data_IF_916852766665
#
_entry.id   IF_916852766665
#
_cell.length_a   1.000
_cell.length_b   1.000
_cell.length_c   1.000
_cell.angle_alpha   90.00
_cell.angle_beta   90.00
_cell.angle_gamma   90.00
#
_symmetry.space_group_name_H-M   'P 1'
#
loop_
_entity.id
_entity.type
_entity.pdbx_description
1 polymer ?
#
# COMPACT_ATOMS: atom_id res chain seq x y z
N UNK A 1 2.09 -13.44 -3.89
CA UNK A 1 1.39 -12.40 -4.79
C UNK A 1 2.53 -11.80 -6.04
N UNK A 2 1.84 -10.82 -6.83
CA UNK A 2 1.91 -10.12 -7.61
C UNK A 2 2.38 -11.23 -9.29
N UNK A 3 2.45 -12.23 -9.22
CA UNK A 3 2.25 -12.91 -10.86
C UNK A 3 1.95 -12.20 -11.69
N UNK A 4 2.39 -11.95 -12.49
CA UNK A 4 1.89 -11.32 -13.80
C UNK A 4 1.28 -9.53 -13.70
N UNK A 5 1.69 -8.97 -12.38
CA UNK A 5 1.60 -7.88 -12.51
C UNK A 5 2.54 -6.39 -13.33
N UNK A 6 2.17 -6.44 -14.44
CA UNK A 6 2.31 -5.16 -15.39
C UNK A 6 1.87 -3.81 -15.34
N UNK A 7 1.23 -3.42 -14.20
CA UNK A 7 0.66 -1.87 -14.28
C UNK A 7 0.17 -1.90 -12.73
N UNK A 8 0.13 -0.60 -12.52
CA UNK A 8 -0.51 -0.15 -10.67
C UNK A 8 0.18 -0.57 -9.68
N UNK A 9 0.05 -0.21 -8.29
CA UNK A 9 0.36 -0.60 -7.24
C UNK A 9 -0.83 -1.33 -6.16
N UNK A 10 0.18 -2.29 -5.27
CA UNK A 10 -1.05 -2.35 -4.64
C UNK A 10 -0.39 -2.36 -2.46
N UNK A 11 -1.41 -1.76 -1.42
CA UNK A 11 -0.74 -1.85 -0.43
C UNK A 11 -1.58 -3.23 0.39
N UNK A 12 -0.41 -3.92 0.59
CA UNK A 12 -0.87 -4.82 1.25
C UNK A 12 -0.51 -5.05 2.58
N UNK A 13 -1.61 -5.27 3.97
CA UNK A 13 -1.05 -5.42 5.17
C UNK A 13 -0.38 -6.74 5.74
N UNK A 14 0.55 -6.76 5.88
CA UNK A 14 1.23 -7.96 6.70
C UNK A 14 1.88 -7.50 8.30
N UNK A 15 1.00 -8.16 8.93
CA UNK A 15 0.48 -7.98 10.61
C UNK A 15 1.87 -9.34 10.94
N UNK A 16 1.86 -11.08 10.30
CA UNK A 16 2.74 -11.87 10.71
C UNK A 16 3.97 -11.27 9.98
N UNK A 17 4.53 -10.52 8.94
CA UNK A 17 5.99 -9.88 8.61
C UNK A 17 6.41 -11.32 7.98
N UNK A 18 5.30 -12.12 7.16
CA UNK A 18 5.57 -13.04 6.29
C UNK A 18 5.89 -13.11 4.70
N UNK A 19 5.28 -11.71 4.27
CA UNK A 19 4.96 -11.23 3.00
C UNK A 19 6.24 -11.08 2.44
N UNK A 20 7.31 -10.98 2.77
CA UNK A 20 8.75 -10.65 2.26
C UNK A 20 8.95 -12.10 1.68
N UNK A 21 9.07 -13.19 2.21
CA UNK A 21 9.33 -14.49 1.23
C UNK A 21 7.84 -15.26 0.84
N UNK A 22 6.66 -14.35 0.55
CA UNK A 22 5.72 -15.05 -0.13
C UNK A 22 5.25 -13.62 -1.59
N UNK A 23 6.10 -12.91 -2.14
CA UNK A 23 5.72 -12.41 -3.16
C UNK A 23 6.83 -12.62 -4.12
N UNK A 24 6.55 -12.15 -5.72
CA UNK A 24 7.05 -12.78 -6.98
C UNK A 24 8.34 -11.79 -7.32
N UNK A 25 9.19 -12.22 -6.57
CA UNK A 25 10.60 -12.00 -6.77
C UNK A 25 11.25 -11.21 -7.76
N UNK A 26 10.74 -11.87 -8.69
CA UNK A 26 10.89 -11.74 -9.94
C UNK A 26 10.44 -10.40 -11.01
N UNK A 27 9.15 -9.96 -11.04
CA UNK A 27 8.41 -8.90 -11.44
C UNK A 27 8.40 -7.93 -10.92
N UNK A 28 8.42 -7.85 -8.99
CA UNK A 28 7.63 -6.76 -8.43
C UNK A 28 8.31 -6.56 -7.08
N UNK A 29 8.78 -5.75 -6.88
CA UNK A 29 9.21 -4.57 -5.55
C UNK A 29 8.19 -4.26 -4.47
N UNK A 30 8.88 -4.67 -3.44
CA UNK A 30 7.79 -4.36 -2.09
C UNK A 30 9.19 -3.43 -1.55
N UNK A 31 8.02 -2.30 -0.95
CA UNK A 31 8.84 -1.33 0.20
C UNK A 31 8.05 -0.93 1.33
N UNK A 32 8.36 -0.75 2.01
CA UNK A 32 7.82 -0.91 4.00
C UNK A 32 7.49 0.78 3.54
N UNK A 33 6.18 0.90 4.26
CA UNK A 33 5.80 2.16 4.06
C UNK A 33 6.49 2.87 5.30
N UNK A 34 6.90 3.96 5.43
CA UNK A 34 7.76 4.06 6.14
C UNK A 34 7.57 5.89 6.23
N UNK A 35 7.74 6.13 7.58
CA UNK A 35 7.31 7.70 8.13
C UNK A 35 8.30 8.88 7.14
N UNK A 36 9.63 8.29 7.30
CA UNK A 36 10.84 8.84 6.89
C UNK A 36 11.17 9.50 5.05
N UNK A 37 10.23 8.68 4.60
CA UNK A 37 10.23 9.17 3.01
C UNK A 37 9.42 8.73 2.47
N UNK A 38 7.80 8.65 2.90
CA UNK A 38 6.51 7.74 1.95
C UNK A 38 5.03 8.77 2.63
N UNK A 39 5.63 10.02 2.57
CA UNK A 39 4.38 10.49 3.24
C UNK A 39 3.18 10.58 2.41
N UNK A 40 3.68 10.87 1.08
CA UNK A 40 2.40 10.74 0.39
C UNK A 40 1.72 9.90 0.38
N UNK A 41 1.95 8.65 0.03
CA UNK A 41 1.78 7.42 0.31
C UNK A 41 1.31 7.17 1.39
N UNK A 42 1.62 7.30 2.43
CA UNK A 42 1.33 6.79 3.76
C UNK A 42 -0.04 7.90 3.47
N UNK A 43 -0.25 9.33 3.30
CA UNK A 43 -1.80 10.34 3.36
C UNK A 43 -2.69 9.18 2.55
N UNK A 44 -2.06 8.95 1.23
CA UNK A 44 -3.23 8.67 0.12
C UNK A 44 -3.51 6.65 0.42
N UNK A 45 -2.53 6.16 1.43
CA UNK A 45 -3.24 4.92 1.93
C UNK A 45 -4.06 5.01 3.01
N UNK A 46 -4.10 5.98 4.02
CA UNK A 46 -5.08 6.33 4.77
C UNK A 46 -6.67 6.91 4.29
N UNK A 47 -6.39 7.35 3.25
CA UNK A 47 -7.51 8.25 2.44
C UNK A 47 -8.64 7.03 2.03
N UNK A 48 -7.69 6.13 1.22
CA UNK A 48 -8.43 4.58 1.10
C UNK A 48 -8.63 3.67 1.69
N UNK A 49 -8.39 3.57 2.89
CA UNK A 49 -9.11 2.85 3.98
C UNK A 49 -9.88 3.85 4.56
N UNK A 50 -10.22 5.12 4.76
CA UNK A 50 -11.21 5.61 5.05
C UNK A 50 -12.46 5.79 3.94
N UNK A 51 -12.02 5.57 2.88
CA UNK A 51 -13.26 5.99 1.39
C UNK A 51 -13.73 4.30 1.80
N UNK A 52 -12.96 3.51 2.02
CA UNK A 52 -13.50 1.62 2.38
C UNK A 52 -14.10 1.97 3.85
N UNK A 53 -13.63 2.58 4.81
CA UNK A 53 -14.36 2.24 5.94
C UNK A 53 -15.80 3.31 5.75
N UNK A 54 -15.84 4.74 5.27
CA UNK A 54 -17.32 5.11 4.77
C UNK A 54 -18.17 4.11 3.52
N UNK A 55 -18.01 3.54 2.82
CA UNK A 55 -18.24 2.91 1.84
C UNK A 55 -18.77 1.65 2.26
N UNK A 56 -18.25 0.65 3.20
CA UNK A 56 -18.63 -0.38 3.70
C UNK A 56 -19.02 -0.61 5.44
N UNK A 57 -18.79 0.27 6.13
CA UNK A 57 -18.64 -0.16 7.42
C UNK A 57 -17.97 -0.62 7.73
N UNK A 58 -16.60 -1.40 7.67
CA UNK A 58 -16.27 -2.12 7.97
C UNK A 58 -15.26 -1.60 9.54
N UNK A 59 -15.41 -2.58 10.11
CA UNK A 59 -14.82 -2.43 11.72
C UNK A 59 -13.72 -2.10 11.81
N UNK A 60 -12.72 -3.26 11.00
CA UNK A 60 -11.96 -3.48 10.70
C UNK A 60 -10.72 -2.32 10.03
N UNK A 61 -11.44 -2.09 9.39
CA UNK A 61 -11.17 -0.57 8.59
C UNK A 61 -11.17 0.80 9.50
N UNK A 62 -12.03 0.72 10.29
CA UNK A 62 -12.32 1.82 11.35
C UNK A 62 -11.08 1.25 12.67
N UNK A 63 -10.60 0.36 12.98
CA UNK A 63 -9.54 -0.18 14.05
C UNK A 63 -8.26 0.45 12.94
N UNK A 64 -8.10 0.18 11.87
CA UNK A 64 -6.43 0.32 11.50
C UNK A 64 -6.86 2.45 11.13
N UNK A 65 -7.97 2.57 11.24
CA UNK A 65 -7.64 4.32 11.00
C UNK A 65 -7.14 4.71 11.87
N UNK A 66 -7.99 4.22 13.53
CA UNK A 66 -7.76 4.32 14.57
C UNK A 66 -6.37 4.87 15.23
N UNK A 67 -5.94 3.66 15.02
CA UNK A 67 -4.35 3.14 15.64
C UNK A 67 -3.26 3.02 14.06
N UNK A 68 -3.82 3.80 13.53
CA UNK A 68 -3.13 3.61 11.80
C UNK A 68 -1.70 4.40 12.06
N UNK A 69 -0.97 4.88 13.18
CA UNK A 69 0.67 5.01 13.28
C UNK A 69 1.06 3.57 13.98
N UNK A 70 0.61 2.69 14.37
CA UNK A 70 0.85 1.11 14.84
C UNK A 70 1.09 0.86 13.40
N UNK A 71 -0.34 0.42 12.77
CA UNK A 71 -0.08 -0.40 11.48
C UNK A 71 0.14 0.33 10.17
N UNK A 72 0.72 1.44 10.30
CA UNK A 72 1.41 1.98 9.11
C UNK A 72 2.54 1.07 8.53
N UNK A 73 3.41 1.12 9.54
CA UNK A 73 4.22 0.11 9.46
C UNK A 73 4.43 -1.15 9.43
N UNK A 74 3.16 -1.64 9.12
CA UNK A 74 2.92 -3.17 8.96
C UNK A 74 2.41 -3.15 7.29
N UNK A 75 2.66 -2.00 6.46
CA UNK A 75 1.70 -1.78 5.19
C UNK A 75 3.56 -1.99 4.03
N UNK A 76 3.13 -2.73 3.34
CA UNK A 76 3.76 -3.17 1.97
C UNK A 76 3.30 -1.99 1.03
N UNK A 77 3.76 -1.41 0.52
CA UNK A 77 3.48 -0.82 -0.90
C UNK A 77 4.54 -1.91 -2.40
N UNK A 78 3.69 -2.24 -2.86
CA UNK A 78 3.77 -3.53 -4.01
C UNK A 78 3.95 -2.52 -5.09
N UNK A 79 4.99 -2.73 -6.25
CA UNK A 79 5.11 -2.09 -7.62
C UNK A 79 5.80 -2.99 -8.88
N UNK A 80 5.42 -3.10 -9.76
CA UNK A 80 5.98 -3.46 -10.71
C UNK A 80 7.30 -2.94 -11.04
N UNK A 81 8.80 -3.91 -11.10
CA UNK A 81 10.16 -3.77 -11.14
C UNK A 81 10.05 -2.46 -12.21
N UNK A 82 9.74 -2.38 -13.16
CA UNK A 82 9.44 -1.96 -14.34
C UNK A 82 8.80 -0.17 -14.24
N UNK A 83 8.46 -0.01 -13.33
CA UNK A 83 8.03 1.51 -13.00
C UNK A 83 8.84 2.04 -11.37
N UNK A 84 8.76 3.29 -11.40
CA UNK A 84 9.23 3.76 -10.62
C UNK A 84 8.00 4.77 -9.58
N UNK A 85 8.43 4.65 -8.45
CA UNK A 85 7.71 4.83 -7.63
C UNK A 85 6.89 6.69 -7.36
N UNK A 86 7.93 7.19 -8.10
CA UNK A 86 7.59 8.81 -8.20
C UNK A 86 6.46 9.22 -9.48
N UNK A 87 6.67 8.44 -10.91
CA UNK A 87 5.49 7.97 -11.50
C UNK A 87 4.35 7.24 -11.19
N UNK A 88 4.28 6.64 -10.38
CA UNK A 88 2.90 5.71 -9.52
C UNK A 88 1.95 6.87 -8.90
N UNK A 89 2.74 7.74 -7.96
CA UNK A 89 1.56 8.62 -7.55
C UNK A 89 1.01 9.70 -8.64
N UNK A 90 1.89 10.15 -9.32
CA UNK A 90 1.83 11.49 -10.68
C UNK A 90 0.50 10.30 -11.30
N UNK A 91 0.59 9.48 -11.77
CA UNK A 91 -0.67 8.45 -12.22
C UNK A 91 -2.10 8.52 -11.11
N UNK A 92 -2.05 8.11 -10.24
CA UNK A 92 -2.83 8.62 -9.21
C UNK A 92 -4.00 9.84 -9.00
N UNK A 93 -3.17 10.63 -8.70
CA UNK A 93 -3.55 12.18 -8.78
C UNK A 93 -4.25 12.53 -10.63
N UNK A 94 -4.23 11.96 -11.65
CA UNK A 94 -4.40 12.03 -12.91
C UNK A 94 -5.84 11.25 -12.70
N UNK A 95 -6.15 10.13 -12.26
CA UNK A 95 -6.90 9.24 -12.62
C UNK A 95 -8.19 9.44 -11.46
N UNK A 96 -8.02 10.59 -10.38
CA UNK A 96 -9.16 10.75 -9.83
C UNK A 96 -10.14 12.23 -10.38
#
# INVERSE_FOLDING_TARGET
FGAGMTGGFAYVLDLERNFVDRHNHELIDIHRVSPEHMEAQRTYLKDLIREHALETGSPWAQEILDNFADYVGHFWLVKPKAMDLADLIGSLRTAA
#
